data_IF_989095185580
#
_entry.id   IF_989095185580
#
_cell.length_a   1.000
_cell.length_b   1.000
_cell.length_c   1.000
_cell.angle_alpha   90.00
_cell.angle_beta   90.00
_cell.angle_gamma   90.00
#
_symmetry.space_group_name_H-M   'P 1'
#
loop_
_entity.id
_entity.type
_entity.pdbx_description
1 polymer ?
#
# COMPACT_ATOMS: atom_id res chain seq x y z
N UNK A 1 -2.95 0.46 -10.85
CA UNK A 1 -1.71 1.38 -11.44
C UNK A 1 -0.32 1.71 -10.85
N UNK A 2 0.22 2.14 -10.03
CA UNK A 2 1.33 2.35 -10.02
C UNK A 2 2.78 0.98 -10.17
N UNK A 3 1.69 -0.03 -10.12
CA UNK A 3 2.62 -1.69 -10.30
C UNK A 3 2.48 -1.78 -11.73
N UNK A 4 1.48 -1.51 -12.42
CA UNK A 4 2.12 -1.35 -13.74
C UNK A 4 2.52 -0.38 -14.59
N UNK A 5 2.88 1.05 -13.96
CA UNK A 5 3.29 2.23 -14.23
C UNK A 5 4.63 1.72 -13.46
N UNK A 6 5.68 0.93 -13.15
CA UNK A 6 6.83 0.53 -12.25
C UNK A 6 7.09 -0.12 -13.53
N UNK A 7 6.34 -0.97 -13.75
CA UNK A 7 6.89 -2.31 -14.83
C UNK A 7 7.16 -1.71 -15.95
N UNK A 8 6.05 -0.83 -16.78
CA UNK A 8 6.07 -0.35 -18.07
C UNK A 8 6.93 0.79 -18.00
N UNK A 9 7.70 1.64 -17.27
CA UNK A 9 8.15 2.79 -17.65
C UNK A 9 9.41 2.12 -16.86
N UNK A 10 10.04 1.02 -16.63
CA UNK A 10 11.35 0.13 -16.36
C UNK A 10 11.60 0.28 -15.16
N UNK A 11 10.70 0.78 -13.98
CA UNK A 11 11.59 1.71 -12.52
C UNK A 11 12.58 0.86 -11.97
N UNK A 12 14.10 1.07 -12.10
CA UNK A 12 14.63 0.58 -11.12
C UNK A 12 14.64 0.63 -9.85
N UNK A 13 13.94 -0.50 -9.34
CA UNK A 13 13.93 -0.63 -8.13
C UNK A 13 14.82 -1.70 -7.69
N UNK A 14 15.45 -0.90 -6.48
CA UNK A 14 16.16 -1.95 -6.08
C UNK A 14 16.12 -2.72 -4.39
N UNK A 15 16.32 -4.22 -4.29
CA UNK A 15 15.79 -4.26 -3.44
C UNK A 15 16.44 -3.87 -1.97
N UNK A 16 16.28 -2.84 -1.39
CA UNK A 16 16.87 -2.64 -0.46
C UNK A 16 16.43 -3.45 1.11
N UNK A 17 17.21 -4.13 1.50
CA UNK A 17 16.93 -5.01 2.94
C UNK A 17 16.30 -3.97 4.09
N UNK A 18 15.90 -4.63 4.97
CA UNK A 18 15.62 -3.90 6.04
C UNK A 18 16.44 -3.87 7.22
N UNK A 19 16.52 -2.45 7.84
CA UNK A 19 17.98 -2.23 8.76
C UNK A 19 17.13 -1.68 9.85
N UNK A 20 17.18 -3.02 11.05
CA UNK A 20 16.29 -2.83 12.08
C UNK A 20 17.24 -2.11 13.17
N UNK A 21 18.19 -1.75 12.98
CA UNK A 21 18.83 -1.18 13.82
C UNK A 21 18.35 0.81 13.55
N UNK A 22 18.75 1.02 12.05
CA UNK A 22 18.28 2.55 12.02
C UNK A 22 16.80 2.86 11.93
N UNK A 23 15.75 1.51 11.80
CA UNK A 23 14.41 1.60 11.99
C UNK A 23 14.39 1.88 13.62
N UNK A 24 14.70 1.61 14.47
CA UNK A 24 14.79 1.54 15.91
C UNK A 24 15.07 2.76 16.35
N UNK A 25 16.44 4.03 15.56
CA UNK A 25 16.70 4.85 15.61
C UNK A 25 15.45 5.87 15.32
N UNK A 26 15.13 5.86 14.31
CA UNK A 26 14.50 6.54 13.28
C UNK A 26 13.00 6.72 13.65
N UNK A 27 12.33 5.97 14.56
CA UNK A 27 11.27 5.29 15.64
C UNK A 27 11.24 6.56 16.75
N UNK A 28 12.24 7.41 17.17
CA UNK A 28 12.40 8.00 18.19
C UNK A 28 11.74 9.19 17.77
N UNK A 29 12.02 9.91 16.14
CA UNK A 29 12.22 10.96 15.73
C UNK A 29 10.54 10.79 15.13
N UNK A 30 9.66 12.35 15.44
CA UNK A 30 8.84 12.85 15.16
C UNK A 30 9.13 12.92 13.28
N UNK A 31 7.76 13.30 12.70
CA UNK A 31 7.53 13.07 11.09
C UNK A 31 8.67 14.44 10.92
N UNK A 32 8.16 15.66 11.59
CA UNK A 32 9.09 16.90 10.77
C UNK A 32 10.67 16.49 10.52
N UNK A 33 10.85 16.00 12.21
CA UNK A 33 12.60 15.28 11.88
C UNK A 33 13.23 14.19 10.86
N UNK A 34 12.33 13.57 10.74
CA UNK A 34 12.36 12.76 9.95
C UNK A 34 12.22 13.09 8.39
N UNK A 35 11.18 14.41 8.14
CA UNK A 35 11.08 15.07 6.78
C UNK A 35 12.35 15.59 6.31
N UNK A 36 12.81 16.51 7.35
CA UNK A 36 14.30 17.21 7.35
C UNK A 36 15.30 16.43 7.33
N UNK A 37 15.30 15.46 7.95
CA UNK A 37 16.74 14.24 7.57
C UNK A 37 16.22 13.24 6.04
N UNK A 38 15.45 13.11 5.56
CA UNK A 38 14.80 12.67 4.34
C UNK A 38 15.36 13.64 3.10
N UNK A 39 14.88 14.82 3.66
CA UNK A 39 15.23 16.43 2.40
C UNK A 39 16.72 16.02 2.46
N UNK A 40 17.17 16.47 3.14
CA UNK A 40 18.97 16.57 3.07
C UNK A 40 19.72 15.33 2.82
N UNK A 41 19.37 13.98 3.10
CA UNK A 41 19.52 12.83 2.48
C UNK A 41 19.79 12.65 0.77
N UNK A 42 18.19 13.08 0.64
CA UNK A 42 17.92 13.79 -0.83
C UNK A 42 18.91 14.32 -1.48
N UNK A 43 18.99 15.35 -1.32
CA UNK A 43 20.03 16.60 -1.72
C UNK A 43 21.82 15.70 -1.93
N UNK A 44 22.15 15.35 -0.83
CA UNK A 44 23.56 14.40 -0.90
C UNK A 44 23.71 13.64 -2.02
N UNK A 45 22.81 13.03 -2.20
CA UNK A 45 22.38 11.63 -3.65
C UNK A 45 21.95 12.26 -4.29
N UNK A 46 21.54 13.24 -4.55
CA UNK A 46 21.11 14.10 -6.03
C UNK A 46 19.89 13.24 -6.30
N UNK A 47 19.36 12.59 -5.45
CA UNK A 47 18.19 11.95 -5.65
C UNK A 47 16.86 12.97 -5.70
N UNK A 48 16.03 12.68 -6.68
CA UNK A 48 14.56 13.87 -6.80
C UNK A 48 13.59 13.15 -5.57
N UNK A 49 13.05 14.11 -4.97
CA UNK A 49 11.79 13.70 -4.27
C UNK A 49 10.55 13.12 -5.23
N UNK A 50 10.23 12.09 -4.95
CA UNK A 50 9.08 11.34 -5.89
C UNK A 50 8.18 11.59 -4.34
N UNK A 51 7.57 13.02 -4.78
CA UNK A 51 6.21 13.12 -4.59
C UNK A 51 6.53 13.66 -2.80
N UNK A 52 5.31 14.38 -2.39
CA UNK A 52 5.38 14.88 -0.80
C UNK A 52 4.28 13.21 -0.41
N UNK A 53 4.15 11.98 -0.87
CA UNK A 53 4.06 10.68 -0.59
C UNK A 53 5.07 10.54 0.36
N UNK A 54 6.49 10.91 0.20
CA UNK A 54 7.11 9.88 0.96
C UNK A 54 7.17 10.20 2.99
N UNK A 55 6.46 11.52 2.82
CA UNK A 55 6.20 12.33 4.32
C UNK A 55 4.85 12.18 4.43
N UNK A 56 3.82 11.80 3.96
CA UNK A 56 2.48 11.58 4.41
C UNK A 56 2.67 10.67 5.94
N UNK A 57 3.33 9.75 6.07
CA UNK A 57 3.59 9.43 7.31
C UNK A 57 5.09 8.46 7.79
N UNK A 58 4.78 8.51 8.99
CA UNK A 58 5.74 8.21 9.76
C UNK A 58 6.87 6.77 8.88
N UNK A 59 6.02 5.61 8.85
CA UNK A 59 6.69 4.50 8.44
C UNK A 59 7.26 4.71 6.87
N UNK A 60 6.66 5.59 6.07
CA UNK A 60 7.27 5.94 4.64
C UNK A 60 7.95 6.74 4.62
N UNK A 61 8.11 7.76 6.12
CA UNK A 61 9.30 8.76 6.10
C UNK A 61 10.71 7.70 5.87
N UNK A 62 10.47 6.58 7.24
CA UNK A 62 11.48 5.81 7.64
C UNK A 62 12.24 4.64 6.30
N UNK A 63 11.22 4.29 5.80
CA UNK A 63 11.20 3.80 4.82
C UNK A 63 12.21 4.09 3.79
N UNK A 64 11.65 5.70 3.20
CA UNK A 64 12.39 6.52 2.28
C UNK A 64 13.73 6.66 3.17
N UNK A 65 14.60 7.16 4.25
CA UNK A 65 15.60 7.47 5.06
C UNK A 65 16.35 6.19 4.45
N UNK A 66 15.45 4.86 5.13
CA UNK A 66 16.57 3.56 4.84
C UNK A 66 16.68 3.43 3.24
N UNK A 67 16.02 3.41 2.62
CA UNK A 67 16.31 3.19 1.04
C UNK A 67 17.43 4.85 0.70
N UNK A 68 17.22 5.79 0.87
CA UNK A 68 18.97 6.72 0.67
C UNK A 68 20.12 6.22 1.20
N UNK A 69 19.99 5.71 2.53
CA UNK A 69 20.96 5.78 3.47
C UNK A 69 21.58 4.20 3.06
N UNK A 70 21.15 3.27 2.16
CA UNK A 70 21.13 1.87 1.44
C UNK A 70 21.72 2.70 0.20
N UNK A 71 21.51 3.66 -0.60
CA UNK A 71 22.07 4.04 -2.03
C UNK A 71 23.10 4.83 -1.75
N UNK A 72 23.48 5.39 -0.43
CA UNK A 72 24.45 6.57 -0.13
C UNK A 72 25.77 5.65 0.06
N UNK A 73 25.53 4.04 0.88
CA UNK A 73 26.68 3.52 1.37
C UNK A 73 27.00 2.46 0.24
N UNK A 74 26.22 2.46 -0.80
CA UNK A 74 26.29 0.96 -2.04
C UNK A 74 26.97 1.72 -3.30
N UNK A 75 28.08 1.88 -3.18
CA UNK A 75 28.92 2.62 -4.20
C UNK A 75 28.49 1.75 -5.74
N UNK A 76 28.27 0.69 -5.74
CA UNK A 76 28.63 -0.50 -6.70
C UNK A 76 27.02 -0.79 -7.26
N UNK A 77 25.98 -0.28 -7.16
CA UNK A 77 24.72 -0.59 -7.49
C UNK A 77 24.67 -1.09 -8.95
N UNK A 78 24.74 -2.55 -9.37
CA UNK A 78 24.37 -2.74 -10.66
C UNK A 78 23.36 -2.65 -11.07
N UNK A 79 23.28 -1.52 -12.34
CA UNK A 79 22.36 -0.87 -13.28
C UNK A 79 21.98 -1.86 -13.57
N UNK A 80 20.26 -2.25 -13.13
CA UNK A 80 19.35 -3.50 -14.05
C UNK A 80 18.97 -2.61 -15.07
N UNK A 81 19.51 -3.05 -16.18
CA UNK A 81 19.41 -2.57 -17.55
C UNK A 81 17.62 -3.62 -17.82
N UNK A 82 16.73 -2.72 -17.32
CA UNK A 82 15.08 -3.13 -17.68
C UNK A 82 14.83 -2.62 -19.04
N UNK A 83 15.52 -4.16 -20.05
CA UNK A 83 14.79 -4.01 -21.65
C UNK A 83 13.45 -2.71 -21.94
N UNK A 84 13.21 -2.07 -22.49
CA UNK A 84 11.68 -1.28 -22.97
C UNK A 84 10.66 -2.70 -23.35
N UNK A 85 9.57 -2.52 -22.22
CA UNK A 85 8.48 -3.50 -22.81
C UNK A 85 7.95 -2.50 -23.87
N UNK A 86 7.80 -3.64 -24.93
CA UNK A 86 6.86 -3.03 -25.89
C UNK A 86 5.12 -3.32 -25.53
N UNK A 87 4.01 -2.43 -25.21
CA UNK A 87 3.02 -3.10 -24.48
C UNK A 87 1.71 -2.37 -25.41
N UNK A 88 0.69 -3.15 -25.49
CA UNK A 88 -0.53 -2.53 -25.50
C UNK A 88 -1.40 -2.78 -24.49
N UNK A 89 -2.24 -1.52 -23.96
CA UNK A 89 -2.96 -1.55 -22.66
C UNK A 89 -4.27 -1.39 -23.12
N UNK A 90 -5.22 -2.35 -23.24
CA UNK A 90 -6.36 -2.39 -23.15
C UNK A 90 -6.92 -2.14 -21.85
N UNK A 91 -8.41 -0.75 -21.56
CA UNK A 91 -9.34 -0.97 -20.43
C UNK A 91 -10.28 -1.07 -20.56
N UNK A 92 -11.01 -1.60 -19.64
CA UNK A 92 -12.28 -2.07 -19.70
C UNK A 92 -13.38 -1.29 -18.96
N UNK A 93 -13.78 -0.51 -19.51
CA UNK A 93 -14.73 0.82 -18.83
C UNK A 93 -16.35 0.06 -18.84
N UNK A 94 -16.75 0.67 -17.76
CA UNK A 94 -18.11 -0.15 -16.93
C UNK A 94 -18.98 0.66 -16.75
N UNK A 95 -20.03 1.02 -16.75
CA UNK A 95 -21.12 1.99 -16.39
C UNK A 95 -20.44 1.86 -14.63
N UNK A 96 -20.85 3.59 -14.58
CA UNK A 96 -21.29 3.60 -12.86
C UNK A 96 -21.78 2.43 -12.03
N UNK A 97 -22.89 2.57 -12.28
CA UNK A 97 -24.10 2.22 -11.23
C UNK A 97 -24.07 0.49 -11.35
N UNK A 98 -23.71 -0.06 -12.64
CA UNK A 98 -23.52 -1.51 -12.79
C UNK A 98 -22.27 -1.83 -11.83
N UNK A 99 -21.22 -0.79 -11.95
CA UNK A 99 -19.92 -1.41 -11.77
C UNK A 99 -20.47 -1.12 -9.57
N UNK A 100 -20.81 -0.41 -9.48
CA UNK A 100 -21.76 0.02 -8.38
C UNK A 100 -22.21 -1.45 -7.66
N UNK A 101 -23.40 -1.78 -8.14
CA UNK A 101 -24.07 -2.56 -8.12
C UNK A 101 -23.26 -4.26 -7.57
N UNK A 102 -22.61 -4.04 -8.79
CA UNK A 102 -21.48 -5.61 -8.64
C UNK A 102 -20.31 -5.83 -7.82
N UNK A 103 -20.06 -4.70 -7.10
CA UNK A 103 -19.18 -4.22 -6.17
C UNK A 103 -20.19 -5.02 -4.48
N UNK A 104 -21.08 -4.30 -4.56
CA UNK A 104 -22.60 -4.72 -3.47
C UNK A 104 -23.00 -6.29 -3.67
N UNK A 105 -22.81 -6.47 -4.86
CA UNK A 105 -23.21 -8.20 -4.51
C UNK A 105 -22.19 -8.77 -4.52
N UNK A 106 -20.85 -8.70 -5.14
CA UNK A 106 -19.45 -9.40 -4.88
C UNK A 106 -19.76 -9.41 -3.05
N UNK A 107 -19.40 -8.09 -2.50
CA UNK A 107 -19.11 -8.27 -1.18
C UNK A 107 -20.33 -9.52 -0.41
N UNK A 108 -21.50 -9.02 -0.63
CA UNK A 108 -22.57 -9.97 0.22
C UNK A 108 -22.39 -11.35 -0.20
N UNK A 109 -21.72 -11.79 -1.81
CA UNK A 109 -21.33 -13.31 -2.06
C UNK A 109 -19.89 -13.65 -1.19
N UNK A 110 -19.37 -12.65 -1.23
CA UNK A 110 -17.89 -13.38 -0.13
C UNK A 110 -18.28 -13.12 1.29
N UNK A 111 -18.86 -12.42 1.64
CA UNK A 111 -19.49 -12.76 3.23
C UNK A 111 -20.12 -13.98 3.52
N UNK A 112 -21.08 -14.28 2.76
CA UNK A 112 -22.22 -15.46 2.82
C UNK A 112 -21.28 -16.86 2.61
N UNK A 113 -20.16 -16.54 1.69
CA UNK A 113 -19.31 -17.99 1.30
C UNK A 113 -18.17 -17.90 2.59
N UNK A 114 -18.13 -17.36 3.83
CA UNK A 114 -17.43 -17.80 4.60
C UNK A 114 -15.92 -16.75 4.64
N UNK A 115 -16.19 -15.58 4.50
CA UNK A 115 -14.86 -14.40 4.49
C UNK A 115 -14.82 -14.28 6.02
N UNK A 116 -15.84 -13.68 6.99
CA UNK A 116 -15.41 -13.88 8.13
C UNK A 116 -15.03 -15.14 8.97
N UNK A 117 -15.17 -15.96 8.39
CA UNK A 117 -15.00 -17.51 9.08
C UNK A 117 -13.69 -17.80 8.68
N UNK A 118 -13.08 -17.14 7.70
CA UNK A 118 -11.80 -17.52 7.28
C UNK A 118 -11.08 -16.69 7.75
N UNK A 119 -11.32 -14.89 8.19
CA UNK A 119 -10.46 -14.08 9.37
C UNK A 119 -10.71 -14.70 11.01
N UNK A 120 -11.39 -15.12 11.15
CA UNK A 120 -11.16 -15.81 12.07
C UNK A 120 -10.49 -17.15 12.36
N UNK A 121 -10.87 -18.19 11.22
CA UNK A 121 -9.29 -18.96 11.11
C UNK A 121 -7.74 -18.38 11.63
N UNK A 122 -7.34 -17.53 10.53
CA UNK A 122 -6.36 -16.52 10.82
C UNK A 122 -5.75 -16.04 12.18
N UNK A 123 -6.83 -15.42 13.07
CA UNK A 123 -6.66 -14.87 14.22
C UNK A 123 -6.57 -16.05 15.39
N UNK A 124 -7.27 -17.30 14.96
CA UNK A 124 -7.19 -18.38 15.99
C UNK A 124 -5.88 -18.95 15.81
N UNK A 125 -5.10 -19.09 14.73
CA UNK A 125 -4.10 -19.89 14.45
C UNK A 125 -2.73 -18.34 14.91
N UNK A 126 -2.93 -17.38 15.49
CA UNK A 126 -2.21 -16.37 16.58
C UNK A 126 -1.26 -15.64 15.25
N UNK A 127 -2.20 -15.20 13.97
CA UNK A 127 -2.19 -13.89 13.32
C UNK A 127 -2.68 -12.74 14.16
N UNK A 128 -1.37 -11.84 14.64
CA UNK A 128 -2.15 -10.52 15.10
C UNK A 128 -3.05 -9.73 14.47
N UNK A 129 -3.81 -9.04 15.04
CA UNK A 129 -4.81 -8.33 14.46
C UNK A 129 -4.59 -7.39 13.57
N UNK A 130 -3.75 -6.81 14.11
CA UNK A 130 -2.91 -5.64 13.66
C UNK A 130 -1.80 -6.15 12.16
N UNK A 131 -1.88 -6.97 12.06
CA UNK A 131 -0.93 -7.69 10.89
C UNK A 131 -2.20 -7.75 9.51
N UNK A 132 -3.57 -8.40 9.91
CA UNK A 132 -4.76 -8.51 9.53
C UNK A 132 -5.31 -7.04 8.75
N UNK A 133 -5.47 -6.32 9.82
CA UNK A 133 -6.05 -4.90 9.31
C UNK A 133 -5.08 -4.13 8.45
N UNK A 134 -3.70 -4.46 8.36
CA UNK A 134 -2.97 -4.04 7.99
C UNK A 134 -3.02 -4.36 6.30
N UNK A 135 -3.27 -5.68 5.98
CA UNK A 135 -3.05 -6.65 4.98
C UNK A 135 -4.15 -6.72 3.93
N UNK A 136 -4.94 -6.10 4.14
CA UNK A 136 -6.40 -5.25 3.03
C UNK A 136 -7.55 -4.53 3.34
N UNK A 137 -8.51 -4.25 2.44
CA UNK A 137 -9.83 -3.60 2.76
C UNK A 137 -10.39 -4.66 4.18
N UNK A 138 -11.27 -6.08 3.10
CA UNK A 138 -11.43 -6.70 3.61
C UNK A 138 -11.60 -7.71 4.93
N UNK A 139 -9.80 -7.64 4.88
CA UNK A 139 -9.41 -8.01 6.23
C UNK A 139 -9.64 -7.21 7.36
N UNK A 140 -8.89 -5.90 6.94
CA UNK A 140 -9.39 -4.96 8.41
C UNK A 140 -10.64 -5.11 8.50
N UNK A 141 -11.86 -4.81 8.31
CA UNK A 141 -13.06 -4.74 8.60
C UNK A 141 -13.51 -5.71 9.40
N UNK A 142 -13.63 -6.75 8.55
CA UNK A 142 -13.93 -8.15 8.83
C UNK A 142 -12.98 -8.60 10.83
N UNK A 143 -11.78 -8.05 10.46
CA UNK A 143 -11.08 -8.12 11.95
C UNK A 143 -11.33 -7.25 12.98
N UNK A 144 -12.05 -5.55 12.56
CA UNK A 144 -12.31 -4.95 13.87
C UNK A 144 -13.89 -5.75 14.03
N UNK A 145 -14.74 -6.45 13.24
CA UNK A 145 -15.91 -6.42 13.73
C UNK A 145 -15.19 -7.70 15.05
N UNK A 146 -14.61 -8.38 13.86
CA UNK A 146 -14.29 -9.80 15.39
C UNK A 146 -13.64 -9.59 16.38
N UNK A 147 -13.23 -8.59 16.76
CA UNK A 147 -12.18 -8.19 17.98
C UNK A 147 -13.49 -7.19 18.78
N UNK A 148 -14.89 -7.44 18.03
CA UNK A 148 -15.90 -6.22 18.79
C UNK A 148 -15.45 -4.26 18.71
N UNK A 149 -14.60 -4.24 17.93
CA UNK A 149 -14.40 -3.04 17.62
C UNK A 149 -15.62 -2.02 16.85
N UNK A 150 -16.32 -3.02 16.44
CA UNK A 150 -17.55 -2.37 15.16
C UNK A 150 -18.65 -3.26 15.41
N UNK A 151 -19.78 -3.53 15.11
CA UNK A 151 -20.92 -3.97 14.70
C UNK A 151 -20.68 -4.61 13.65
N UNK A 152 -21.77 -5.37 12.69
CA UNK A 152 -21.35 -6.34 11.71
C UNK A 152 -21.89 -5.23 10.56
N UNK A 153 -23.18 -4.76 11.33
CA UNK A 153 -24.03 -3.22 10.00
C UNK A 153 -23.16 -2.47 9.37
N UNK A 154 -22.02 -2.04 10.75
CA UNK A 154 -21.05 -1.34 10.61
C UNK A 154 -20.16 -1.36 9.76
N UNK A 155 -19.76 -2.50 10.11
CA UNK A 155 -17.80 -3.62 9.15
C UNK A 155 -18.58 -3.55 7.93
N UNK A 156 -19.77 -4.05 7.21
CA UNK A 156 -20.51 -4.22 6.26
C UNK A 156 -20.29 -2.92 5.61
N UNK A 157 -21.31 -1.77 5.77
CA UNK A 157 -21.65 -0.32 5.34
C UNK A 157 -19.92 0.34 5.24
N UNK A 158 -18.89 0.48 6.57
CA UNK A 158 -17.34 1.19 6.56
C UNK A 158 -17.02 0.10 5.02
N UNK A 159 -17.32 -1.12 4.86
CA UNK A 159 -16.38 -2.18 3.93
C UNK A 159 -17.05 -1.58 2.52
N UNK A 160 -17.77 -1.84 2.46
CA UNK A 160 -18.72 -1.12 1.16
C UNK A 160 -18.35 0.10 0.55
N UNK A 161 -18.55 1.14 1.00
CA UNK A 161 -17.56 2.39 1.29
C UNK A 161 -16.47 2.39 0.48
N UNK A 162 -15.19 1.48 1.65
CA UNK A 162 -14.01 1.35 1.40
C UNK A 162 -13.66 1.26 -0.11
N UNK A 163 -14.17 -0.16 -0.61
CA UNK A 163 -14.53 -0.71 -1.68
C UNK A 163 -14.82 0.07 -3.11
N UNK A 164 -15.97 1.05 -2.72
CA UNK A 164 -16.25 1.76 -3.90
C UNK A 164 -15.63 3.10 -3.91
N UNK A 165 -14.40 3.33 -3.29
CA UNK A 165 -13.61 4.77 -3.15
C UNK A 165 -12.27 4.30 -3.35
N UNK A 166 -12.06 2.69 -2.88
CA UNK A 166 -10.96 2.05 -3.94
C UNK A 166 -10.98 1.73 -5.31
N UNK A 167 -11.93 1.50 -5.77
CA UNK A 167 -12.33 1.76 -6.94
C UNK A 167 -12.40 2.95 -8.52
N UNK A 168 -12.99 3.65 -7.20
CA UNK A 168 -12.98 5.45 -7.69
C UNK A 168 -11.33 5.90 -7.78
N UNK A 169 -10.35 5.71 -7.03
CA UNK A 169 -9.28 5.72 -7.18
C UNK A 169 -8.28 5.25 -8.39
N UNK A 170 -8.79 4.16 -8.61
CA UNK A 170 -8.41 3.41 -9.65
C UNK A 170 -8.91 3.86 -11.07
N UNK A 171 -9.80 3.74 -11.31
CA UNK A 171 -10.60 4.51 -12.42
C UNK A 171 -9.76 5.74 -12.22
N UNK A 172 -9.39 6.76 -11.53
CA UNK A 172 -9.06 8.36 -11.55
C UNK A 172 -7.52 8.27 -12.31
N UNK A 173 -6.61 6.69 -11.67
CA UNK A 173 -5.31 6.48 -12.48
C UNK A 173 -5.57 6.10 -13.77
N UNK A 174 -6.34 5.21 -14.07
CA UNK A 174 -6.52 4.57 -15.18
C UNK A 174 -7.08 5.88 -16.52
N UNK A 175 -7.58 6.98 -16.08
CA UNK A 175 -8.12 7.96 -16.97
C UNK A 175 -7.08 9.26 -16.84
N UNK A 176 -5.84 9.09 -16.11
CA UNK A 176 -4.94 10.23 -16.31
C UNK A 176 -3.26 9.96 -16.76
#
# INVERSE_FOLDING_TARGET
GLYIEAVLNGYKLLPVPENKELRLELEKKDLDELTKLLIQLKRDNKSNMHNSTDIDNKKRAIRAIEIETYYKNCHNLEERNIPPIDSLIFGIEIDRDLRRKRITERLLQRLNNGMVDEVKMLLDRGILPEDLIYYGLEYKYVTKYLINEITYDDMFRSLEIAIHQFAKRQMTWFRG
#
